data_IF_353350071057
#
_entry.id   IF_353350071057
#
_cell.length_a   1.000
_cell.length_b   1.000
_cell.length_c   1.000
_cell.angle_alpha   90.00
_cell.angle_beta   90.00
_cell.angle_gamma   90.00
#
_symmetry.space_group_name_H-M   'P 1'
#
loop_
_entity.id
_entity.type
_entity.pdbx_description
1 polymer ?
#
# COMPACT_ATOMS: atom_id res chain seq x y z
N UNK A 1 43.35 20.47 10.93
CA UNK A 1 43.94 20.15 9.54
C UNK A 1 43.50 21.41 8.80
N UNK A 2 44.16 21.74 8.00
CA UNK A 2 44.15 23.13 6.97
C UNK A 2 43.24 22.75 5.84
N UNK A 3 42.16 23.78 5.59
CA UNK A 3 40.62 23.69 4.67
C UNK A 3 41.67 23.68 3.62
N UNK A 4 41.42 22.74 2.54
CA UNK A 4 42.16 22.79 1.43
C UNK A 4 40.90 23.17 0.42
N UNK A 5 40.91 24.22 -0.50
CA UNK A 5 40.12 24.53 -1.48
C UNK A 5 40.49 24.65 -3.12
N UNK A 6 39.92 24.00 -3.83
CA UNK A 6 40.32 23.48 -5.28
C UNK A 6 39.02 24.54 -6.17
N UNK A 7 39.91 25.16 -7.05
CA UNK A 7 38.92 25.50 -8.10
C UNK A 7 39.49 24.83 -9.36
N UNK A 8 38.59 24.06 -10.21
CA UNK A 8 38.69 23.56 -11.25
C UNK A 8 37.59 22.76 -12.35
N UNK A 9 37.74 22.63 -13.57
CA UNK A 9 36.63 22.20 -14.36
C UNK A 9 36.25 20.64 -13.59
N UNK A 10 37.15 19.76 -13.29
CA UNK A 10 36.98 18.40 -12.88
C UNK A 10 37.63 18.25 -11.60
N UNK A 11 36.86 17.87 -10.38
CA UNK A 11 37.78 16.94 -9.34
C UNK A 11 37.54 15.66 -8.92
N UNK A 12 38.08 14.86 -8.97
CA UNK A 12 38.19 13.55 -8.80
C UNK A 12 38.65 13.23 -7.42
N UNK A 13 38.33 12.36 -6.55
CA UNK A 13 39.39 11.58 -5.47
C UNK A 13 39.03 10.06 -6.12
N UNK A 14 39.98 9.21 -5.64
CA UNK A 14 40.36 8.02 -6.79
C UNK A 14 41.36 6.99 -5.30
N UNK A 15 40.50 5.43 -5.44
CA UNK A 15 40.99 4.98 -4.48
C UNK A 15 42.16 4.51 -5.05
N UNK A 16 43.02 4.21 -3.91
CA UNK A 16 44.54 3.51 -4.02
C UNK A 16 45.09 2.82 -5.55
N UNK A 17 43.77 1.82 -6.18
CA UNK A 17 43.67 1.31 -7.15
C UNK A 17 43.53 1.90 -8.44
N UNK A 18 42.86 3.29 -8.35
CA UNK A 18 42.66 3.68 -9.06
C UNK A 18 41.30 4.05 -9.65
N UNK A 19 40.46 3.56 -8.85
CA UNK A 19 38.83 3.76 -9.11
C UNK A 19 37.91 4.66 -8.35
N UNK A 20 37.42 5.44 -9.25
CA UNK A 20 37.14 6.39 -8.98
C UNK A 20 36.24 6.37 -7.56
N UNK A 21 36.44 7.31 -6.27
CA UNK A 21 35.68 7.26 -5.31
C UNK A 21 34.69 8.43 -5.38
N UNK A 22 34.88 9.54 -6.09
CA UNK A 22 34.08 10.91 -5.38
C UNK A 22 34.67 11.61 -6.94
N UNK A 23 33.64 12.05 -8.02
CA UNK A 23 33.78 12.90 -9.11
C UNK A 23 32.68 13.72 -8.46
N UNK A 24 33.41 14.98 -9.43
CA UNK A 24 32.37 16.16 -9.36
C UNK A 24 32.98 16.84 -10.92
N UNK A 25 31.68 17.26 -11.87
CA UNK A 25 31.88 18.40 -12.71
C UNK A 25 30.96 19.10 -12.46
N UNK A 26 31.12 20.11 -13.80
CA UNK A 26 29.56 21.52 -14.02
C UNK A 26 28.64 20.47 -14.04
N UNK A 27 28.07 18.88 -14.69
CA UNK A 27 26.93 18.28 -14.86
C UNK A 27 26.29 17.17 -13.75
N UNK A 28 27.22 17.15 -13.25
CA UNK A 28 27.13 15.97 -12.09
C UNK A 28 28.09 15.78 -11.02
N UNK A 29 27.21 15.28 -10.19
CA UNK A 29 28.34 14.60 -8.84
C UNK A 29 28.20 12.95 -9.07
N UNK A 30 29.38 12.08 -9.13
CA UNK A 30 29.25 10.57 -8.70
C UNK A 30 30.12 10.36 -8.23
N UNK A 31 29.24 9.62 -6.83
CA UNK A 31 29.82 8.63 -5.58
C UNK A 31 29.97 6.86 -6.15
N UNK A 32 31.01 6.96 -6.32
CA UNK A 32 32.26 5.65 -6.71
C UNK A 32 32.06 4.49 -6.13
N UNK A 33 31.78 4.82 -4.26
CA UNK A 33 31.32 4.16 -3.82
C UNK A 33 30.75 2.40 -3.91
N UNK A 34 31.29 1.75 -3.39
CA UNK A 34 30.26 0.55 -2.89
C UNK A 34 28.70 0.99 -1.98
N UNK A 35 28.88 1.59 -0.87
CA UNK A 35 28.34 2.09 0.32
C UNK A 35 28.43 3.68 0.15
N UNK A 36 27.18 4.25 0.17
CA UNK A 36 27.09 5.29 0.73
C UNK A 36 26.19 5.04 1.64
N UNK A 37 26.25 5.71 3.07
CA UNK A 37 25.37 5.80 4.34
C UNK A 37 24.87 7.09 4.64
N UNK A 38 23.94 7.56 4.72
CA UNK A 38 23.52 8.73 5.04
C UNK A 38 23.26 8.56 6.61
N UNK A 39 23.93 9.71 7.75
CA UNK A 39 23.83 9.26 8.63
C UNK A 39 23.38 10.41 9.64
N UNK A 40 22.78 11.88 9.05
CA UNK A 40 21.80 12.57 9.32
C UNK A 40 20.78 12.47 10.08
N UNK A 41 20.48 12.91 11.07
CA UNK A 41 19.26 12.68 11.69
C UNK A 41 17.90 12.70 10.73
N UNK A 42 17.73 13.62 10.01
CA UNK A 42 16.67 13.34 9.07
C UNK A 42 16.68 13.38 7.31
N UNK A 43 18.08 12.27 7.88
CA UNK A 43 18.04 11.39 6.10
C UNK A 43 18.91 12.24 5.23
N UNK A 44 18.58 12.15 4.13
CA UNK A 44 18.36 12.79 2.74
C UNK A 44 17.07 13.53 2.13
N UNK A 45 17.11 14.66 1.80
CA UNK A 45 16.18 15.16 1.09
C UNK A 45 16.76 14.77 -0.78
N UNK A 46 15.58 14.27 -1.19
CA UNK A 46 15.70 14.26 -2.86
C UNK A 46 14.98 14.73 -3.37
N UNK A 47 15.19 15.88 -3.98
CA UNK A 47 14.29 16.97 -4.87
C UNK A 47 13.97 16.43 -6.24
N UNK A 48 14.10 15.82 -6.79
CA UNK A 48 14.16 14.77 -7.72
C UNK A 48 13.71 13.50 -7.62
N UNK A 49 13.56 12.83 -8.73
CA UNK A 49 13.43 11.21 -9.01
C UNK A 49 14.49 10.27 -8.39
N UNK A 50 14.94 9.22 -7.59
CA UNK A 50 16.03 8.26 -7.09
C UNK A 50 15.33 7.32 -8.00
N UNK A 51 16.24 6.43 -9.27
CA UNK A 51 15.84 5.25 -9.30
C UNK A 51 16.92 3.98 -8.41
N UNK A 52 16.43 3.44 -8.38
CA UNK A 52 16.66 1.97 -7.30
C UNK A 52 16.07 0.75 -7.87
N UNK A 53 16.89 -0.22 -7.92
CA UNK A 53 16.50 -1.52 -8.24
C UNK A 53 15.71 -2.09 -6.61
N UNK A 54 16.17 -1.82 -5.90
CA UNK A 54 15.28 -2.65 -4.49
C UNK A 54 15.29 -1.49 -3.49
N UNK A 55 14.63 -1.18 -2.85
CA UNK A 55 14.39 -0.42 -1.68
C UNK A 55 13.86 -1.58 -0.46
N UNK A 56 14.87 -1.72 0.60
CA UNK A 56 14.45 -2.28 1.85
C UNK A 56 14.93 -1.97 2.81
N UNK A 57 13.95 -1.99 4.22
CA UNK A 57 15.04 -1.81 5.61
C UNK A 57 15.68 -2.30 5.76
N UNK A 58 16.13 -1.89 7.10
CA UNK A 58 17.12 -3.21 7.54
C UNK A 58 16.50 -4.37 8.52
N UNK A 59 17.34 -5.23 8.68
CA UNK A 59 16.81 -6.72 9.25
C UNK A 59 16.09 -6.15 10.85
N UNK A 60 14.80 -6.53 10.97
CA UNK A 60 14.37 -6.10 11.94
C UNK A 60 13.66 -5.08 12.78
N UNK A 61 13.49 -3.69 11.42
CA UNK A 61 13.15 -2.61 10.86
C UNK A 61 12.13 -2.63 10.28
N UNK A 62 10.87 -1.71 10.18
CA UNK A 62 9.86 -1.85 9.11
C UNK A 62 10.43 -0.73 8.19
N UNK A 63 9.67 -1.28 6.69
CA UNK A 63 10.10 -0.37 5.62
C UNK A 63 8.97 0.95 5.45
N UNK A 64 8.54 1.69 6.22
CA UNK A 64 7.86 2.92 5.87
C UNK A 64 7.83 3.72 4.79
N UNK A 65 6.60 3.75 4.34
CA UNK A 65 6.83 5.09 3.38
C UNK A 65 5.32 5.51 3.67
N UNK A 66 5.29 6.62 4.11
CA UNK A 66 4.46 8.23 4.49
C UNK A 66 4.59 9.06 3.67
N UNK A 67 3.38 9.55 3.42
CA UNK A 67 2.83 10.85 2.70
C UNK A 67 1.86 11.56 3.88
N UNK A 68 2.51 12.45 5.37
CA UNK A 68 1.54 12.78 6.02
C UNK A 68 0.56 13.98 5.52
N UNK A 69 1.11 14.88 4.32
CA UNK A 69 -0.06 15.72 3.86
C UNK A 69 -0.30 15.23 2.43
N UNK A 70 0.00 14.36 1.98
CA UNK A 70 -0.45 14.28 0.18
C UNK A 70 -0.85 12.78 0.13
N UNK A 71 -0.35 12.32 -0.77
CA UNK A 71 -0.62 11.00 -0.97
C UNK A 71 0.82 10.09 -1.59
N UNK A 72 0.31 9.06 -0.78
CA UNK A 72 1.50 8.12 -1.65
C UNK A 72 0.94 7.02 -2.45
N UNK A 73 1.78 7.34 -4.00
CA UNK A 73 1.24 5.97 -4.93
C UNK A 73 2.18 5.29 -5.55
N UNK A 74 2.05 3.81 -5.89
CA UNK A 74 2.78 2.92 -6.35
C UNK A 74 2.17 2.57 -7.41
N UNK A 75 2.89 3.11 -8.61
CA UNK A 75 2.09 2.91 -10.46
C UNK A 75 3.19 1.46 -10.85
N UNK A 76 2.79 0.25 -11.47
CA UNK A 76 3.63 -0.52 -11.94
C UNK A 76 3.07 -1.10 -13.13
N UNK A 77 3.94 -1.03 -14.47
CA UNK A 77 3.17 -1.92 -15.23
C UNK A 77 2.87 -2.78 -15.60
N UNK A 78 3.57 -3.91 -14.99
CA UNK A 78 2.89 -5.19 -15.13
C UNK A 78 2.03 -5.38 -13.56
N UNK A 79 2.08 -4.45 -12.77
CA UNK A 79 0.93 -4.86 -11.75
C UNK A 79 1.88 -4.53 -10.13
N UNK A 80 1.52 -4.44 -9.37
CA UNK A 80 1.66 -4.14 -7.94
C UNK A 80 1.69 -5.73 -6.88
N UNK A 81 2.75 -6.34 -6.65
CA UNK A 81 2.02 -7.65 -5.63
C UNK A 81 2.73 -7.25 -4.18
N UNK A 82 1.68 -7.24 -3.13
CA UNK A 82 1.49 -6.98 -1.85
C UNK A 82 2.12 -8.66 -1.10
N UNK A 83 2.67 -8.94 -0.46
CA UNK A 83 2.74 -10.65 0.09
C UNK A 83 3.38 -9.75 1.75
N UNK A 84 3.25 -11.06 2.93
CA UNK A 84 3.43 -10.75 3.84
C UNK A 84 3.98 -12.43 4.12
N UNK A 85 5.06 -12.44 4.10
CA UNK A 85 5.53 -14.18 4.23
C UNK A 85 5.38 -14.60 5.35
N UNK A 86 5.08 -13.73 6.50
CA UNK A 86 5.08 -14.07 7.93
C UNK A 86 4.08 -12.98 8.28
N UNK A 87 2.89 -13.02 9.55
CA UNK A 87 2.42 -11.96 9.93
C UNK A 87 1.15 -11.58 9.31
N UNK A 88 0.85 -10.50 8.89
CA UNK A 88 -0.36 -10.24 8.78
C UNK A 88 -0.47 -8.52 8.24
N UNK A 89 -1.36 -8.64 6.74
CA UNK A 89 -1.69 -7.39 6.18
C UNK A 89 -2.74 -6.76 7.21
N UNK A 90 -2.65 -5.28 7.24
CA UNK A 90 -3.32 -4.56 7.56
C UNK A 90 -3.97 -3.22 7.04
N UNK A 91 -4.93 -2.74 6.27
CA UNK A 91 -5.61 -1.48 5.87
C UNK A 91 -6.43 -0.93 6.69
N UNK A 92 -6.42 0.17 7.00
CA UNK A 92 -7.04 0.71 7.58
C UNK A 92 -7.17 2.28 7.35
N UNK A 93 -8.24 2.95 7.52
CA UNK A 93 -8.71 4.23 6.75
C UNK A 93 -9.69 4.81 7.67
N UNK A 94 -9.40 5.98 8.25
CA UNK A 94 -10.57 6.82 8.78
C UNK A 94 -11.86 7.19 7.69
N UNK A 95 -11.55 7.10 6.59
CA UNK A 95 -12.40 7.30 5.36
C UNK A 95 -12.44 6.06 4.86
N UNK A 96 -12.93 5.94 3.55
CA UNK A 96 -13.18 4.74 2.94
C UNK A 96 -12.00 4.30 2.35
N UNK A 97 -12.33 2.71 2.31
CA UNK A 97 -11.17 1.83 1.26
C UNK A 97 -11.54 1.54 -0.03
N UNK A 98 -11.46 2.04 -1.38
CA UNK A 98 -12.13 2.04 -2.37
C UNK A 98 -10.95 0.80 -3.38
N UNK A 99 -11.95 -0.45 -3.10
CA UNK A 99 -11.09 -1.29 -3.91
C UNK A 99 -12.13 -1.45 -5.52
N UNK A 100 -11.43 -0.82 -6.79
CA UNK A 100 -12.24 -0.44 -8.00
C UNK A 100 -11.05 -1.55 -9.11
N UNK A 101 -11.64 -2.18 -9.87
CA UNK A 101 -11.46 -2.44 -11.43
C UNK A 101 -11.86 -2.12 -12.46
N UNK A 102 -11.81 -1.88 -13.35
CA UNK A 102 -12.42 -1.18 -14.33
C UNK A 102 -13.00 -2.43 -15.19
N UNK A 103 -12.08 -3.78 -15.90
CA UNK A 103 -11.98 -4.77 -16.40
C UNK A 103 -12.06 -6.17 -15.66
N UNK A 104 -11.40 -6.51 -14.64
CA UNK A 104 -10.85 -7.17 -13.65
C UNK A 104 -11.63 -7.82 -12.78
N UNK A 105 -11.27 -8.80 -12.13
CA UNK A 105 -12.44 -9.16 -10.94
C UNK A 105 -11.72 -8.84 -9.98
N UNK A 106 -12.12 -8.72 -8.98
CA UNK A 106 -12.05 -8.47 -7.58
C UNK A 106 -12.27 -10.15 -6.65
N UNK A 107 -10.99 -10.30 -6.34
CA UNK A 107 -11.37 -11.93 -5.70
C UNK A 107 -10.85 -11.92 -4.41
N UNK A 108 -11.77 -12.22 -3.29
CA UNK A 108 -11.48 -12.25 -1.94
C UNK A 108 -11.49 -14.13 -1.53
N UNK A 109 -10.16 -15.04 -1.59
CA UNK A 109 -10.09 -15.89 -1.67
C UNK A 109 -9.74 -15.92 -0.28
N UNK A 110 -10.65 -16.61 0.62
CA UNK A 110 -10.08 -16.59 2.08
C UNK A 110 -10.83 -17.83 2.63
N UNK A 111 -10.85 -18.67 3.68
CA UNK A 111 -11.45 -19.29 4.51
C UNK A 111 -12.70 -18.64 5.10
N UNK A 112 -12.45 -17.12 6.05
CA UNK A 112 -13.28 -16.21 6.05
C UNK A 112 -13.30 -14.88 5.60
N UNK A 113 -14.43 -14.10 5.42
CA UNK A 113 -14.41 -12.87 5.11
C UNK A 113 -15.83 -12.41 5.86
N UNK A 114 -14.96 -11.47 6.58
CA UNK A 114 -15.68 -10.85 7.68
C UNK A 114 -16.42 -9.50 7.27
N UNK A 115 -18.00 -9.12 7.44
CA UNK A 115 -18.57 -8.02 6.84
C UNK A 115 -19.30 -7.67 8.47
N UNK A 116 -18.67 -6.99 9.17
CA UNK A 116 -19.34 -6.97 10.73
C UNK A 116 -20.70 -5.39 11.22
N UNK A 117 -20.56 -4.81 10.12
CA UNK A 117 -21.56 -3.62 9.87
C UNK A 117 -22.05 -3.64 8.99
N UNK A 118 -23.18 -5.07 8.58
CA UNK A 118 -24.30 -5.33 7.71
C UNK A 118 -25.35 -4.89 8.25
N UNK A 119 -26.28 -4.17 7.90
CA UNK A 119 -27.36 -3.73 8.25
C UNK A 119 -28.77 -5.39 8.02
N UNK A 120 -29.20 -5.28 9.49
CA UNK A 120 -30.11 -6.34 9.37
C UNK A 120 -31.36 -6.17 8.69
N UNK A 121 -31.92 -6.69 7.87
CA UNK A 121 -32.88 -6.63 7.25
C UNK A 121 -34.15 -7.13 8.56
N UNK A 122 -35.74 -6.40 8.46
CA UNK A 122 -36.26 -6.68 9.51
C UNK A 122 -36.79 -7.95 9.63
N UNK A 123 -36.92 -8.93 10.90
CA UNK A 123 -37.22 -10.07 11.37
C UNK A 123 -38.40 -10.20 10.50
N UNK A 124 -38.46 -11.38 9.60
CA UNK A 124 -39.48 -12.03 9.76
C UNK A 124 -40.07 -12.74 10.28
N UNK A 125 -41.59 -13.19 10.37
CA UNK A 125 -42.60 -13.89 11.69
C UNK A 125 -41.36 -15.18 12.27
N UNK A 126 -41.50 -14.92 13.69
CA UNK A 126 -40.72 -15.89 14.47
C UNK A 126 -41.35 -17.57 14.00
N UNK A 127 -40.20 -18.12 13.15
CA UNK A 127 -41.10 -19.43 12.85
C UNK A 127 -39.49 -20.51 12.32
N UNK A 128 -38.75 -19.71 11.94
CA UNK A 128 -37.21 -20.55 11.70
C UNK A 128 -36.40 -21.19 13.08
N UNK A 129 -36.14 -22.03 13.93
CA UNK A 129 -34.62 -22.47 14.74
C UNK A 129 -33.57 -22.12 14.08
N UNK A 130 -33.35 -21.62 12.91
CA UNK A 130 -31.86 -21.50 11.93
C UNK A 130 -31.33 -20.27 11.82
N UNK A 131 -30.37 -20.36 12.71
CA UNK A 131 -29.82 -18.96 12.35
C UNK A 131 -28.74 -19.05 10.65
N UNK A 132 -29.61 -19.22 9.93
CA UNK A 132 -29.27 -18.97 8.53
C UNK A 132 -29.48 -18.01 7.96
N UNK A 133 -28.55 -17.05 7.03
CA UNK A 133 -28.50 -15.45 6.98
C UNK A 133 -28.38 -15.93 4.74
N UNK A 134 -28.78 -14.83 3.97
CA UNK A 134 -28.61 -14.36 2.91
C UNK A 134 -28.33 -13.16 3.04
N UNK A 135 -27.09 -13.05 2.57
CA UNK A 135 -26.37 -11.78 1.82
C UNK A 135 -27.15 -10.98 0.47
N UNK A 136 -28.04 -9.85 0.76
CA UNK A 136 -28.24 -9.48 -0.15
C UNK A 136 -27.70 -8.18 -0.76
N UNK A 137 -27.58 -7.76 -2.16
CA UNK A 137 -27.32 -6.58 -2.70
C UNK A 137 -28.66 -6.06 -3.40
N UNK A 138 -28.40 -4.52 -3.18
CA UNK A 138 -29.06 -3.52 -3.61
C UNK A 138 -28.58 -2.77 -4.87
N UNK A 139 -29.50 -2.52 -5.75
CA UNK A 139 -29.23 -1.75 -7.11
C UNK A 139 -27.77 -0.84 -6.90
N UNK A 140 -27.55 -0.11 -6.13
CA UNK A 140 -26.61 1.18 -5.76
C UNK A 140 -25.58 0.04 -5.30
N UNK A 141 -25.40 -0.91 -4.80
CA UNK A 141 -24.06 -1.84 -4.40
C UNK A 141 -24.49 -2.02 -3.06
N UNK A 142 -24.63 -1.70 -2.38
CA UNK A 142 -25.31 -1.83 -0.84
C UNK A 142 -25.69 -3.10 -0.35
N UNK A 143 -24.40 -4.00 0.65
CA UNK A 143 -25.15 -5.06 0.97
C UNK A 143 -25.74 -4.43 2.44
N UNK A 144 -26.39 -6.18 2.40
CA UNK A 144 -26.94 -6.04 3.74
C UNK A 144 -27.82 -7.80 4.13
N UNK A 145 -27.75 -7.93 5.35
CA UNK A 145 -27.84 -9.62 6.26
C UNK A 145 -29.65 -10.07 6.08
N UNK A 146 -30.27 -10.92 5.25
CA UNK A 146 -31.46 -11.02 5.39
C UNK A 146 -31.72 -12.50 6.41
N UNK A 147 -33.16 -13.36 6.91
CA UNK A 147 -33.15 -14.32 7.34
C UNK A 147 -32.81 -14.91 6.59
N UNK A 148 -32.63 -16.12 6.34
CA UNK A 148 -32.84 -17.47 5.66
C UNK A 148 -34.02 -18.20 5.51
N UNK A 149 -34.63 -18.17 4.76
CA UNK A 149 -36.01 -18.65 4.54
C UNK A 149 -36.03 -20.00 3.62
N UNK A 150 -36.97 -20.76 3.25
CA UNK A 150 -37.28 -21.65 2.24
C UNK A 150 -36.99 -20.78 0.59
N UNK A 151 -37.12 -19.63 0.49
CA UNK A 151 -36.74 -19.44 -0.21
C UNK A 151 -36.51 -18.05 -0.51
N UNK A 152 -35.79 -16.80 -1.25
CA UNK A 152 -35.02 -16.18 -0.72
C UNK A 152 -35.99 -14.87 -0.10
N UNK A 153 -35.67 -13.97 0.85
CA UNK A 153 -35.77 -13.11 1.73
C UNK A 153 -35.67 -12.02 0.95
N UNK A 154 -34.88 -11.36 0.80
CA UNK A 154 -34.05 -10.59 0.16
C UNK A 154 -34.99 -9.22 -0.51
N UNK A 155 -36.12 -10.10 -1.31
CA UNK A 155 -37.36 -9.15 -2.39
C UNK A 155 -38.48 -8.31 -0.81
N UNK A 156 -38.40 -9.08 0.34
CA UNK A 156 -39.59 -8.94 1.59
C UNK A 156 -38.45 -7.56 1.73
N UNK A 157 -37.39 -8.08 2.01
CA UNK A 157 -36.22 -6.42 3.03
C UNK A 157 -35.98 -5.80 2.16
N UNK A 158 -36.40 -5.41 0.86
CA UNK A 158 -35.81 -4.90 -0.40
C UNK A 158 -35.87 -3.24 0.48
N UNK A 159 -36.45 -2.84 1.29
CA UNK A 159 -36.68 -1.03 1.49
C UNK A 159 -35.66 -0.68 2.46
N UNK A 160 -34.50 -1.46 2.70
CA UNK A 160 -33.03 -1.31 3.14
C UNK A 160 -32.55 -0.34 1.74
N UNK A 161 -32.86 -0.71 0.65
CA UNK A 161 -32.72 -0.10 -0.47
C UNK A 161 -32.87 1.27 -0.97
N UNK A 162 -33.91 1.70 -0.24
CA UNK A 162 -34.47 3.26 -0.54
C UNK A 162 -33.38 4.18 0.01
#
# INVERSE_FOLDING_TARGET
PKMVEVQSQQFQINSNNGKPLFTVDEKEVVVGTDKLRVTGPEGALFEHSVETPLVRADPFQDLRLESPTRSLSMDAPRGVHIQAHAGKIEALSQMDIVLHSSDGMLVLDAETVCLPKLVQGTWGPSGSSQRLYEICVCPDGKLYLSVAGVGTTCQENSHICL
#
